data_IF_132254781286
#
_entry.id   IF_132254781286
#
_cell.length_a   1.000
_cell.length_b   1.000
_cell.length_c   1.000
_cell.angle_alpha   90.00
_cell.angle_beta   90.00
_cell.angle_gamma   90.00
#
_symmetry.space_group_name_H-M   'P 1'
#
loop_
_entity.id
_entity.type
_entity.pdbx_description
1 polymer ?
#
# COMPACT_ATOMS: atom_id res chain seq x y z
N UNK A 1 3.92 67.78 -19.19
CA UNK A 1 3.51 67.27 -17.94
C UNK A 1 2.44 65.65 -18.57
N UNK A 2 3.72 64.76 -18.18
CA UNK A 2 3.13 64.19 -16.69
C UNK A 2 2.18 63.23 -16.57
N UNK A 3 2.03 62.27 -16.61
CA UNK A 3 0.79 61.50 -16.50
C UNK A 3 0.91 59.95 -16.82
N UNK A 4 1.66 59.39 -16.07
CA UNK A 4 1.80 57.45 -16.07
C UNK A 4 0.50 57.50 -15.41
N UNK A 5 -0.08 56.05 -15.57
CA UNK A 5 -1.08 54.97 -14.84
C UNK A 5 -1.38 54.25 -15.73
N UNK A 6 -0.30 52.44 -15.57
CA UNK A 6 -0.88 51.34 -16.29
C UNK A 6 -1.99 50.35 -15.68
N UNK A 7 -2.75 50.70 -16.12
CA UNK A 7 -3.74 49.20 -15.59
C UNK A 7 -3.23 47.62 -15.92
N UNK A 8 -2.86 47.59 -14.95
CA UNK A 8 -1.85 46.36 -14.18
C UNK A 8 -3.18 45.65 -13.70
N UNK A 9 -4.44 45.04 -14.65
CA UNK A 9 -5.10 44.41 -13.99
C UNK A 9 -4.68 42.84 -13.47
N UNK A 10 -4.74 42.32 -12.66
CA UNK A 10 -3.81 41.42 -12.17
C UNK A 10 -4.20 39.85 -12.16
N UNK A 11 -3.36 38.76 -11.57
CA UNK A 11 -3.41 37.56 -12.32
C UNK A 11 -4.43 36.55 -11.96
N UNK A 12 -5.16 36.26 -12.94
CA UNK A 12 -6.41 35.34 -12.37
C UNK A 12 -5.95 33.98 -11.76
N UNK A 13 -6.32 34.70 -10.23
CA UNK A 13 -6.01 33.53 -9.24
C UNK A 13 -7.36 32.97 -9.29
N UNK A 14 -7.89 32.16 -10.18
CA UNK A 14 -9.14 31.02 -10.62
C UNK A 14 -8.41 30.02 -11.27
N UNK A 15 -6.91 30.07 -11.65
CA UNK A 15 -6.59 28.55 -12.30
C UNK A 15 -6.04 28.27 -11.41
N UNK A 16 -5.52 28.27 -10.00
CA UNK A 16 -5.00 27.28 -9.41
C UNK A 16 -6.12 26.46 -8.32
N UNK A 17 -7.22 27.03 -8.10
CA UNK A 17 -8.47 26.10 -7.68
C UNK A 17 -8.09 24.93 -8.06
N UNK A 18 -7.72 24.81 -9.73
CA UNK A 18 -8.11 23.46 -9.96
C UNK A 18 -6.84 22.18 -9.93
N UNK A 19 -5.57 22.92 -9.93
CA UNK A 19 -4.37 21.37 -9.70
C UNK A 19 -4.59 20.47 -8.48
N UNK A 20 -5.55 20.09 -8.02
CA UNK A 20 -5.57 18.94 -7.23
C UNK A 20 -4.92 17.91 -7.69
N UNK A 21 -3.89 17.69 -7.34
CA UNK A 21 -3.34 16.95 -7.80
C UNK A 21 -3.42 15.29 -7.29
N UNK A 22 -4.80 14.60 -8.29
CA UNK A 22 -4.96 13.11 -8.08
C UNK A 22 -4.22 12.41 -7.63
N UNK A 23 -4.28 11.89 -5.83
CA UNK A 23 -3.92 10.68 -5.37
C UNK A 23 -3.78 9.31 -6.38
N UNK A 24 -2.60 8.93 -6.61
CA UNK A 24 -3.14 7.87 -7.24
C UNK A 24 -3.71 6.57 -6.91
N UNK A 25 -4.99 6.28 -7.00
CA UNK A 25 -5.91 5.22 -6.86
C UNK A 25 -5.03 3.86 -6.51
N UNK A 26 -3.64 3.56 -7.32
CA UNK A 26 -3.09 2.30 -7.00
C UNK A 26 -2.46 2.50 -6.11
N UNK A 27 -2.35 3.64 -5.15
CA UNK A 27 -1.80 3.60 -3.60
C UNK A 27 -2.23 2.74 -2.64
N UNK A 28 -3.49 2.70 -2.62
CA UNK A 28 -4.31 2.26 -1.64
C UNK A 28 -4.17 0.46 -1.80
N UNK A 29 -4.49 0.17 -3.17
CA UNK A 29 -4.16 -1.35 -3.48
C UNK A 29 -2.50 -1.84 -3.37
N UNK A 30 -1.47 -1.11 -3.45
CA UNK A 30 -0.22 -1.26 -2.75
C UNK A 30 0.04 -1.45 -1.81
N UNK A 31 -0.92 -0.41 -0.98
CA UNK A 31 -0.88 -0.49 0.56
C UNK A 31 -0.89 -1.37 1.02
N UNK A 32 -2.52 -1.87 0.54
CA UNK A 32 -2.98 -3.56 0.77
C UNK A 32 -2.62 -4.95 0.57
N UNK A 33 -1.69 -4.41 -0.10
CA UNK A 33 -1.13 -6.44 -0.81
C UNK A 33 0.13 -6.04 -0.28
N UNK A 34 1.12 -4.85 0.26
CA UNK A 34 2.47 -4.70 1.35
C UNK A 34 1.74 -5.27 2.39
N UNK A 35 0.34 -4.69 3.38
CA UNK A 35 -0.10 -5.15 4.41
C UNK A 35 0.12 -7.13 4.40
N UNK A 36 -1.05 -7.58 2.93
CA UNK A 36 -0.70 -8.96 2.77
C UNK A 36 0.18 -10.03 2.95
N UNK A 37 0.93 -9.08 2.28
CA UNK A 37 2.31 -9.97 2.01
C UNK A 37 3.31 -10.09 3.45
N UNK A 38 2.89 -9.05 3.93
CA UNK A 38 3.91 -8.81 5.55
C UNK A 38 2.96 -9.88 6.51
N UNK A 39 1.61 -10.23 6.12
CA UNK A 39 0.87 -11.08 7.46
C UNK A 39 1.32 -12.39 6.54
N UNK A 40 1.57 -12.74 5.40
CA UNK A 40 1.48 -13.76 5.08
C UNK A 40 3.15 -14.92 5.70
N UNK A 41 3.69 -13.75 5.63
CA UNK A 41 5.15 -13.84 5.63
C UNK A 41 5.10 -13.88 7.56
N UNK A 42 4.43 -13.12 8.43
CA UNK A 42 4.21 -13.23 10.21
C UNK A 42 3.99 -14.45 10.83
N UNK A 43 2.75 -14.98 9.19
CA UNK A 43 1.92 -16.43 9.82
C UNK A 43 3.04 -17.44 9.69
N UNK A 44 3.48 -17.65 8.80
CA UNK A 44 4.30 -18.69 8.60
C UNK A 44 5.03 -19.67 9.46
N UNK A 45 5.43 -19.10 10.64
CA UNK A 45 5.44 -19.67 12.41
C UNK A 45 4.63 -20.27 12.97
N UNK A 46 3.51 -20.12 12.51
CA UNK A 46 2.15 -20.96 12.97
C UNK A 46 2.30 -22.33 12.39
N UNK A 47 2.84 -22.48 11.46
CA UNK A 47 2.39 -23.71 10.24
C UNK A 47 3.74 -24.14 9.98
N UNK A 48 5.30 -23.77 10.64
CA UNK A 48 6.51 -24.45 10.61
C UNK A 48 6.20 -25.08 12.01
N UNK A 49 5.98 -24.86 13.36
CA UNK A 49 5.68 -25.95 14.06
C UNK A 49 4.57 -27.29 14.37
N UNK A 50 4.07 -27.18 13.39
CA UNK A 50 3.41 -28.76 12.68
C UNK A 50 4.55 -29.85 12.36
N UNK A 51 4.96 -30.61 13.49
CA UNK A 51 6.16 -31.77 12.72
C UNK A 51 5.39 -32.63 12.38
N UNK A 52 5.36 -32.51 11.36
CA UNK A 52 4.96 -33.78 10.52
C UNK A 52 5.86 -35.09 10.15
N UNK A 53 6.53 -34.88 10.35
CA UNK A 53 8.18 -35.78 10.16
C UNK A 53 8.13 -36.90 10.96
N UNK A 54 7.46 -36.91 12.19
CA UNK A 54 7.11 -38.46 12.53
C UNK A 54 6.31 -39.53 12.58
N UNK A 55 5.25 -38.95 11.94
CA UNK A 55 3.83 -39.39 11.45
C UNK A 55 4.16 -40.51 9.88
N UNK A 56 3.07 -41.43 9.75
CA UNK A 56 3.63 -41.90 8.61
C UNK A 56 2.84 -40.59 7.10
N UNK A 57 2.22 -40.13 7.40
CA UNK A 57 1.56 -39.50 6.81
C UNK A 57 2.10 -37.78 6.99
N UNK A 58 3.37 -37.67 6.78
CA UNK A 58 4.04 -36.69 7.20
C UNK A 58 4.23 -36.00 5.87
N UNK A 59 3.51 -34.79 5.58
CA UNK A 59 3.09 -34.09 4.39
C UNK A 59 4.47 -33.55 3.67
N UNK A 60 5.30 -33.97 2.67
CA UNK A 60 6.27 -34.11 1.34
C UNK A 60 6.63 -32.63 1.05
N UNK A 61 7.28 -32.57 0.58
CA UNK A 61 7.41 -31.33 -0.27
C UNK A 61 6.13 -30.27 -1.22
N UNK A 62 5.11 -31.30 -1.40
CA UNK A 62 3.82 -30.96 -2.38
C UNK A 62 3.33 -30.24 -0.94
N UNK A 63 2.90 -30.85 0.01
CA UNK A 63 2.35 -30.45 1.30
C UNK A 63 2.78 -28.88 0.99
N UNK A 64 4.16 -29.19 2.01
CA UNK A 64 4.60 -27.57 1.82
C UNK A 64 4.62 -26.68 1.32
N UNK A 65 4.59 -26.76 -0.28
CA UNK A 65 4.41 -26.03 -1.64
C UNK A 65 2.43 -25.45 -1.01
N UNK A 66 1.67 -26.33 -0.92
CA UNK A 66 0.21 -25.79 -0.74
C UNK A 66 -0.11 -24.55 0.48
N UNK A 67 0.54 -25.78 1.53
CA UNK A 67 0.43 -25.19 3.13
C UNK A 67 1.21 -23.60 2.75
N UNK A 68 2.38 -23.03 2.30
CA UNK A 68 3.22 -21.96 1.58
C UNK A 68 2.05 -20.94 1.04
N UNK A 69 1.19 -21.41 -0.41
CA UNK A 69 0.56 -20.91 -1.14
C UNK A 69 -1.20 -20.62 0.01
N UNK A 70 -1.46 -21.64 0.92
CA UNK A 70 -2.76 -20.87 1.96
C UNK A 70 -2.10 -20.15 2.89
N UNK A 71 -1.05 -19.68 3.49
CA UNK A 71 -0.52 -18.73 4.45
C UNK A 71 -0.34 -17.60 3.66
N UNK A 72 -0.40 -17.33 1.88
CA UNK A 72 -0.30 -16.34 1.60
C UNK A 72 -1.93 -15.65 1.34
N UNK A 73 -3.00 -16.73 1.20
CA UNK A 73 -4.06 -16.32 0.91
C UNK A 73 -5.03 -16.03 2.26
N UNK A 74 -4.27 -16.86 3.22
CA UNK A 74 -4.78 -16.47 4.78
C UNK A 74 -4.58 -14.88 4.88
N UNK A 75 -3.10 -14.54 4.79
CA UNK A 75 -2.71 -13.35 5.23
C UNK A 75 -3.29 -12.11 3.40
N UNK A 76 -3.94 -12.86 2.63
CA UNK A 76 -4.61 -11.85 1.92
C UNK A 76 -6.41 -11.57 2.50
N UNK A 77 -6.78 -12.53 2.80
CA UNK A 77 -7.77 -12.14 3.25
C UNK A 77 -7.48 -11.72 4.30
N UNK A 78 -6.76 -11.39 5.68
CA UNK A 78 -6.98 -10.71 6.83
C UNK A 78 -6.51 -9.11 6.43
N UNK A 79 -5.34 -8.78 5.40
CA UNK A 79 -5.70 -7.78 4.68
C UNK A 79 -7.14 -6.78 4.24
N UNK A 80 -7.84 -8.33 3.60
CA UNK A 80 -8.61 -7.45 3.26
C UNK A 80 -9.98 -7.21 3.92
N UNK A 81 -10.23 -7.78 4.78
CA UNK A 81 -11.14 -7.67 6.12
C UNK A 81 -11.01 -6.48 7.43
N UNK A 82 -10.04 -5.89 7.00
CA UNK A 82 -9.69 -4.72 7.63
C UNK A 82 -7.91 -4.79 8.45
N UNK A 83 -6.99 -5.87 8.07
CA UNK A 83 -5.51 -5.81 8.04
C UNK A 83 -5.77 -5.26 9.81
N UNK A 84 -4.39 -5.06 9.91
CA UNK A 84 -3.59 -4.76 11.34
C UNK A 84 -3.38 -3.28 11.60
N UNK A 85 -3.63 -2.71 10.21
CA UNK A 85 -3.55 -1.31 10.60
C UNK A 85 -1.96 -1.18 9.25
N UNK A 86 -1.07 -1.69 8.92
CA UNK A 86 0.10 -1.54 8.16
C UNK A 86 -0.52 -1.00 6.76
N UNK A 87 -1.26 -1.31 6.12
CA UNK A 87 -1.98 -0.82 5.50
C UNK A 87 -1.98 0.59 5.15
N UNK A 88 -2.57 1.10 6.05
CA UNK A 88 -2.64 2.52 6.50
C UNK A 88 -1.48 3.54 6.43
N UNK A 89 -0.55 3.11 7.46
CA UNK A 89 1.02 3.56 7.79
C UNK A 89 1.30 3.58 6.03
N UNK A 90 1.46 2.70 5.22
CA UNK A 90 2.36 2.64 3.98
C UNK A 90 1.23 3.59 3.19
N UNK A 91 0.30 3.53 2.82
CA UNK A 91 -0.49 4.59 2.49
C UNK A 91 0.03 6.03 2.64
N UNK A 92 -0.59 6.75 3.85
CA UNK A 92 0.42 7.80 3.94
C UNK A 92 1.64 8.16 4.02
N UNK A 93 2.62 7.26 3.82
CA UNK A 93 3.74 7.10 3.32
C UNK A 93 4.03 7.62 1.91
N UNK A 94 3.43 6.52 1.19
CA UNK A 94 3.08 6.30 -0.39
C UNK A 94 2.68 7.98 -0.69
N UNK A 95 1.30 8.51 -0.18
CA UNK A 95 1.28 10.11 -0.43
C UNK A 95 2.26 11.00 -0.36
N UNK A 96 2.92 10.69 0.95
CA UNK A 96 3.51 12.13 1.05
C UNK A 96 5.02 12.24 0.26
N UNK A 97 5.27 10.54 -0.34
CA UNK A 97 6.22 10.54 -1.52
C UNK A 97 5.93 10.78 -2.62
N UNK A 98 4.38 10.84 -3.35
CA UNK A 98 4.16 11.55 -4.60
C UNK A 98 4.19 13.44 -4.38
N UNK A 99 3.38 13.81 -3.36
CA UNK A 99 3.14 15.03 -2.49
C UNK A 99 5.03 15.32 -2.89
N UNK A 100 5.76 14.81 -2.58
CA UNK A 100 6.99 15.52 -2.21
C UNK A 100 7.80 15.45 -4.14
N UNK A 101 7.61 14.04 -4.68
CA UNK A 101 8.14 14.14 -5.69
C UNK A 101 7.26 15.48 -6.78
N UNK A 102 6.39 15.66 -6.36
CA UNK A 102 5.36 16.73 -7.24
C UNK A 102 6.27 18.27 -7.02
N UNK A 103 7.02 18.36 -6.22
CA UNK A 103 7.64 19.81 -6.17
C UNK A 103 9.07 20.26 -6.98
N UNK A 104 9.26 19.07 -7.64
CA UNK A 104 10.45 19.15 -8.34
C UNK A 104 10.62 19.50 -9.60
#
# INVERSE_FOLDING_TARGET
MSGITAMNSGPSHYRDLKEQKKIDPKIEKTARDFEAVTLGEMLKPMFDTVDTSSGPFGGGSAEKQFRSLQVMELGKQIANSGGVGIAHRVYQKMVEMQKGGSRR
#
